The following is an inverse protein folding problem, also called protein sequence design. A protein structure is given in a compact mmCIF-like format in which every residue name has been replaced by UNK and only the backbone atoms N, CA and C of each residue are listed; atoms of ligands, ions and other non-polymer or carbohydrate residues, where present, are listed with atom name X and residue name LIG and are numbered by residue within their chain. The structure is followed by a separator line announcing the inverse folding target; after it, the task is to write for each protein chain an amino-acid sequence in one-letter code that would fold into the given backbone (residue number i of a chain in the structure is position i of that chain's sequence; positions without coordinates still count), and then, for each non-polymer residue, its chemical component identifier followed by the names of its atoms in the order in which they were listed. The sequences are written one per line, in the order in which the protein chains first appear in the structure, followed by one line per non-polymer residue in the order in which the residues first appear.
data_IF_882549036450
#
_entry.id   IF_882549036450
#
_cell.length_a   1.000
_cell.length_b   1.000
_cell.length_c   1.000
_cell.angle_alpha   90.00
_cell.angle_beta   90.00
_cell.angle_gamma   90.00
#
_symmetry.space_group_name_H-M   'P 1'
#
loop_
_entity.id
_entity.type
_entity.pdbx_description
1 polymer ?
#
# COMPACT_ATOMS: atom_id res chain seq x y z
N UNK A 1 5.79 2.83 20.45
CA UNK A 1 6.13 3.35 19.83
C UNK A 1 5.17 3.81 18.22
N UNK A 2 5.83 2.63 17.87
CA UNK A 2 4.85 2.17 16.93
C UNK A 2 3.30 1.96 17.23
N UNK A 3 3.58 0.86 17.84
CA UNK A 3 2.25 0.53 18.95
C UNK A 3 1.06 1.69 19.54
N UNK A 4 2.11 3.33 19.63
CA UNK A 4 0.81 4.50 19.36
C UNK A 4 0.75 5.10 18.68
N UNK A 5 0.70 4.69 17.22
CA UNK A 5 0.39 5.18 16.20
C UNK A 5 -0.84 4.09 15.58
N UNK A 6 -0.59 2.60 16.11
CA UNK A 6 -1.51 1.80 15.77
C UNK A 6 -2.78 2.39 16.69
N UNK A 7 -2.87 2.70 17.89
CA UNK A 7 -3.78 3.29 18.78
C UNK A 7 -3.82 4.22 18.61
N UNK A 8 -3.47 5.27 17.55
CA UNK A 8 -3.78 6.82 17.11
C UNK A 8 -5.03 6.23 16.21
N UNK A 9 -4.29 5.21 14.91
CA UNK A 9 -5.19 5.02 13.96
C UNK A 9 -6.50 4.18 14.21
N UNK A 10 -6.22 3.28 15.68
CA UNK A 10 -7.88 2.87 15.23
C UNK A 10 -8.77 3.81 16.38
N UNK A 11 -7.83 4.43 17.08
CA UNK A 11 -8.67 5.90 17.28
C UNK A 11 -9.99 6.80 16.86
N UNK A 12 -8.67 6.93 15.08
CA UNK A 12 -9.41 8.23 14.25
C UNK A 12 -10.22 6.86 13.54
N UNK A 13 -10.01 5.87 13.35
CA UNK A 13 -10.96 4.99 12.16
C UNK A 13 -12.16 4.60 13.63
N UNK A 14 -12.53 4.36 14.85
CA UNK A 14 -13.47 4.73 15.73
C UNK A 14 -14.34 5.62 15.56
N UNK A 15 -13.75 7.23 15.55
CA UNK A 15 -14.38 8.59 15.59
C UNK A 15 -14.86 8.59 14.43
N UNK A 16 -13.98 8.27 13.07
CA UNK A 16 -14.50 9.47 11.82
C UNK A 16 -14.72 7.96 10.54
N UNK A 17 -15.88 7.78 10.92
CA UNK A 17 -16.53 6.92 9.70
C UNK A 17 -15.95 7.24 7.96
N UNK A 18 -16.05 8.16 7.89
CA UNK A 18 -15.22 9.12 6.30
C UNK A 18 -13.78 8.29 6.17
N UNK A 19 -13.09 7.76 6.70
CA UNK A 19 -11.81 7.28 6.48
C UNK A 19 -12.37 6.17 6.05
N UNK A 20 -13.34 5.22 5.84
CA UNK A 20 -13.70 4.20 5.58
C UNK A 20 -13.54 3.92 4.07
N UNK A 21 -14.01 5.31 3.60
CA UNK A 21 -13.91 5.36 2.28
C UNK A 21 -13.39 4.85 1.43
N UNK A 22 -11.63 4.71 1.93
CA UNK A 22 -10.40 4.38 1.19
C UNK A 22 -11.10 2.57 1.13
N UNK A 23 -11.11 2.08 1.94
CA UNK A 23 -11.63 0.56 2.18
C UNK A 23 -12.54 0.30 1.24
N UNK A 24 -13.63 1.08 1.01
CA UNK A 24 -14.91 1.04 -0.04
C UNK A 24 -14.54 1.17 -1.23
N UNK A 25 -13.29 2.04 -1.60
CA UNK A 25 -12.62 2.05 -3.15
C UNK A 25 -11.78 0.69 -3.39
N UNK A 26 -10.80 0.47 -2.56
CA UNK A 26 -9.59 -0.58 -2.66
C UNK A 26 -10.62 -2.11 -2.30
N UNK A 27 -11.89 -2.06 -2.16
CA UNK A 27 -12.76 -3.64 -1.80
C UNK A 27 -13.51 -3.34 -3.56
N UNK A 28 -13.69 -2.50 -3.58
CA UNK A 28 -14.24 -2.32 -5.06
C UNK A 28 -13.53 -2.53 -6.36
N UNK A 29 -11.91 -1.82 -6.37
CA UNK A 29 -11.25 -2.51 -7.09
C UNK A 29 -10.65 -4.00 -6.75
N UNK A 30 -10.61 -4.48 -5.93
CA UNK A 30 -10.30 -5.34 -5.55
C UNK A 30 -11.13 -6.55 -6.32
N UNK A 31 -12.93 -6.46 -6.33
CA UNK A 31 -13.55 -7.59 -6.97
C UNK A 31 -12.99 -7.44 -8.38
N UNK A 32 -13.35 -5.80 -8.62
CA UNK A 32 -12.87 -5.83 -10.17
C UNK A 32 -11.62 -6.63 -10.71
N UNK A 33 -10.37 -6.48 -9.52
CA UNK A 33 -9.17 -7.40 -10.29
C UNK A 33 -9.63 -8.86 -10.55
N UNK A 34 -10.38 -9.68 -9.62
CA UNK A 34 -10.92 -10.75 -9.48
C UNK A 34 -11.85 -11.09 -10.83
N UNK A 35 -12.94 -10.08 -11.07
CA UNK A 35 -14.00 -10.57 -11.44
C UNK A 35 -13.92 -10.15 -13.14
N UNK A 36 -13.21 -9.14 -13.57
CA UNK A 36 -12.82 -8.36 -15.00
C UNK A 36 -12.18 -9.28 -15.37
N UNK A 37 -10.93 -9.97 -15.00
CA UNK A 37 -10.12 -10.81 -16.29
C UNK A 37 -10.82 -12.64 -16.26
N UNK A 38 -11.74 -12.83 -15.25
CA UNK A 38 -12.21 -13.95 -15.22
C UNK A 38 -13.25 -14.36 -16.41
N UNK A 39 -14.25 -13.39 -15.72
CA UNK A 39 -15.61 -13.10 -16.55
C UNK A 39 -15.32 -11.85 -17.79
N UNK A 40 -14.63 -11.13 -17.83
CA UNK A 40 -15.33 -10.06 -19.32
C UNK A 40 -13.93 -10.24 -20.00
N UNK A 41 -12.58 -10.90 -19.58
CA UNK A 41 -11.44 -11.51 -20.35
C UNK A 41 -10.61 -10.11 -19.96
N UNK A 42 -9.32 -11.21 -20.36
CA UNK A 42 -8.00 -10.46 -19.92
C UNK A 42 -7.16 -9.63 -20.18
N UNK A 43 -8.04 -8.82 -21.95
CA UNK A 43 -7.55 -8.13 -22.16
C UNK A 43 -7.34 -6.67 -21.79
N UNK A 44 -8.99 -6.63 -20.34
CA UNK A 44 -9.19 -5.71 -19.63
C UNK A 44 -8.16 -5.74 -18.49
N UNK A 45 -7.86 -6.72 -18.16
CA UNK A 45 -6.90 -6.56 -16.80
C UNK A 45 -6.01 -5.27 -16.45
N UNK A 46 -5.02 -4.94 -18.45
CA UNK A 46 -4.23 -3.87 -18.34
C UNK A 46 -4.78 -2.44 -17.88
N UNK A 47 -5.80 -2.46 -18.48
CA UNK A 47 -6.43 -0.83 -18.57
C UNK A 47 -6.98 -0.57 -17.16
N UNK A 48 -7.67 -1.56 -16.37
CA UNK A 48 -8.09 -1.84 -15.22
C UNK A 48 -6.64 -1.08 -13.85
N UNK A 49 -5.48 -1.85 -14.14
CA UNK A 49 -4.29 -1.80 -13.41
C UNK A 49 -3.95 0.14 -13.50
N UNK A 50 -3.65 0.25 -14.92
CA UNK A 50 -3.88 1.85 -15.04
C UNK A 50 -5.08 2.78 -14.18
N UNK A 51 -6.57 2.01 -14.11
CA UNK A 51 -7.18 2.69 -13.53
C UNK A 51 -7.02 3.00 -12.11
N UNK A 52 -6.87 1.95 -11.58
CA UNK A 52 -5.95 2.17 -10.31
C UNK A 52 -4.93 3.03 -10.01
N UNK A 53 -3.65 2.82 -10.28
CA UNK A 53 -2.32 3.87 -10.33
C UNK A 53 -3.46 5.30 -10.25
N UNK A 54 -4.05 5.64 -11.38
CA UNK A 54 -4.79 6.88 -11.42
C UNK A 54 -5.52 7.29 -10.25
N UNK A 55 -6.11 6.08 -9.82
CA UNK A 55 -7.58 6.59 -8.53
C UNK A 55 -6.63 6.50 -6.93
N UNK A 56 -5.38 5.78 -7.12
CA UNK A 56 -5.05 5.68 -5.99
C UNK A 56 -3.92 6.86 -4.96
N UNK A 57 -3.46 8.20 -5.67
CA UNK A 57 -3.34 9.53 -5.53
C UNK A 57 -4.43 9.92 -5.29
N UNK A 58 -5.41 10.17 -5.73
CA UNK A 58 -7.09 10.62 -5.42
C UNK A 58 -7.66 10.52 -4.06
N UNK A 59 -7.25 8.65 -3.95
CA UNK A 59 -8.25 8.24 -2.41
C UNK A 59 -6.67 8.74 -1.41
N UNK A 60 -5.47 8.42 -1.55
CA UNK A 60 -4.52 8.98 -0.60
C UNK A 60 -4.59 9.71 -0.21
N UNK A 61 -4.13 11.63 -0.92
CA UNK A 61 -4.28 12.28 -0.47
C UNK A 61 -5.87 13.32 0.04
N UNK A 62 -7.02 12.14 -0.38
CA UNK A 62 -8.52 12.15 0.63
C UNK A 62 -8.18 12.00 1.86
N UNK A 63 -7.81 10.97 2.61
CA UNK A 63 -7.26 10.44 3.45
C UNK A 63 -6.25 11.42 4.41
N UNK A 64 -5.18 11.53 4.06
CA UNK A 64 -4.39 12.52 4.31
C UNK A 64 -4.84 13.29 4.43
N UNK A 65 -5.45 13.94 3.64
CA UNK A 65 -5.81 15.47 4.08
C UNK A 65 -6.96 15.36 4.92
N UNK A 66 -8.30 14.84 4.97
CA UNK A 66 -8.95 14.70 6.44
C UNK A 66 -8.18 14.99 7.87
N UNK A 67 -7.47 14.35 7.64
CA UNK A 67 -6.36 13.83 8.75
C UNK A 67 -5.74 14.74 9.28
N UNK A 68 -4.64 15.44 8.10
CA UNK A 68 -3.96 16.92 7.99
C UNK A 68 -4.98 18.14 9.03
N UNK A 69 -6.24 18.67 8.02
CA UNK A 69 -6.66 19.52 8.42
C UNK A 69 -7.68 19.30 9.61
N UNK A 70 -8.04 17.86 10.10
CA UNK A 70 -8.81 18.02 11.20
C UNK A 70 -10.45 17.73 10.85
N UNK A 71 -10.44 17.78 9.84
CA UNK A 71 -12.46 17.81 8.97
C UNK A 71 -12.38 16.54 8.42
N UNK A 72 -13.44 16.21 9.14
CA UNK A 72 -13.65 14.67 8.76
C UNK A 72 -14.85 14.26 7.73
N UNK A 73 -15.01 15.70 7.01
CA UNK A 73 -16.17 15.85 5.80
C UNK A 73 -16.14 15.07 4.60
N UNK A 74 -16.86 14.69 4.06
CA UNK A 74 -17.07 14.10 2.30
C UNK A 74 -16.64 15.09 1.55
N UNK A 75 -17.18 15.98 1.75
CA UNK A 75 -16.64 17.43 0.77
C UNK A 75 -14.92 17.71 0.93
N UNK A 76 -14.53 17.69 2.05
CA UNK A 76 -13.17 17.95 2.38
C UNK A 76 -12.36 16.88 2.16
N UNK A 77 -13.07 15.19 1.86
CA UNK A 77 -11.97 13.79 1.25
C UNK A 77 -11.92 14.41 0.04
N UNK A 78 -13.24 14.83 -0.84
CA UNK A 78 -13.12 14.99 -2.16
C UNK A 78 -12.40 16.58 -2.44
N UNK A 79 -12.06 17.74 -1.53
CA UNK A 79 -11.37 18.01 -2.16
C UNK A 79 -10.02 18.03 -1.99
N UNK A 80 -9.26 17.77 -0.61
CA UNK A 80 -8.39 17.23 -0.27
C UNK A 80 -7.54 16.53 -1.33
N UNK A 81 -8.19 15.19 -1.88
CA UNK A 81 -8.49 14.35 -2.55
C UNK A 81 -7.64 15.05 -4.14
N UNK A 82 -8.72 15.60 -4.73
CA UNK A 82 -8.20 16.71 -5.96
C UNK A 82 -7.13 18.00 -5.82
N UNK A 83 -6.91 18.43 -4.48
CA UNK A 83 -5.80 19.01 -4.04
C UNK A 83 -4.36 18.71 -4.14
N UNK A 84 -4.13 17.45 -3.94
CA UNK A 84 -3.05 16.68 -3.52
C UNK A 84 -2.90 15.83 -4.61
N UNK A 85 -3.88 15.29 -5.48
CA UNK A 85 -3.84 14.44 -6.67
C UNK A 85 -2.33 14.06 -7.54
N UNK A 86 -1.62 15.54 -7.78
CA UNK A 86 -0.75 15.52 -8.86
C UNK A 86 0.30 15.44 -7.73
N UNK A 87 0.35 15.99 -6.85
CA UNK A 87 1.40 16.37 -5.78
C UNK A 87 1.62 14.55 -5.62
N UNK A 88 1.27 13.58 -5.52
CA UNK A 88 1.12 12.80 -5.14
C UNK A 88 1.55 11.87 -6.26
N UNK A 89 0.89 11.86 -7.32
CA UNK A 89 0.70 10.73 -8.67
C UNK A 89 2.09 11.41 -9.94
N UNK A 90 3.07 13.04 -9.72
CA UNK A 90 4.14 13.28 -10.40
C UNK A 90 4.95 12.01 -9.56
N UNK A 91 5.33 12.04 -8.55
CA UNK A 91 6.40 11.16 -7.39
C UNK A 91 6.39 9.91 -7.75
N UNK A 92 5.20 9.52 -7.97
CA UNK A 92 4.84 7.96 -8.36
C UNK A 92 5.33 7.71 -9.69
N UNK A 93 5.44 8.65 -10.58
CA UNK A 93 5.94 8.43 -11.85
C UNK A 93 7.65 8.25 -12.12
N UNK A 94 7.82 9.66 -11.06
CA UNK A 94 9.60 9.61 -10.52
C UNK A 94 10.08 8.06 -10.43
N UNK A 95 9.28 7.59 -9.26
CA UNK A 95 9.46 6.59 -8.56
C UNK A 95 9.60 5.40 -9.32
N UNK A 96 8.21 4.98 -10.40
CA UNK A 96 8.14 4.26 -11.25
C UNK A 96 9.48 4.57 -12.32
N UNK A 97 9.40 5.50 -12.90
CA UNK A 97 10.54 5.57 -13.85
C UNK A 97 11.79 5.38 -13.44
N UNK A 98 12.20 5.56 -12.25
CA UNK A 98 13.28 5.13 -11.17
C UNK A 98 14.11 3.50 -11.56
N UNK A 99 12.57 3.25 -10.63
CA UNK A 99 12.60 1.25 -10.66
C UNK A 99 12.98 0.93 -12.00
N UNK A 100 12.67 1.19 -12.94
CA UNK A 100 12.71 0.88 -14.43
C UNK A 100 13.75 1.32 -15.16
N UNK A 101 14.28 2.10 -14.77
CA UNK A 101 16.13 2.31 -15.43
C UNK A 101 16.91 1.59 -14.28
N UNK A 102 17.13 1.79 -13.13
CA UNK A 102 17.63 1.09 -12.56
C UNK A 102 17.29 -0.70 -12.82
N UNK A 103 16.45 -1.27 -12.85
CA UNK A 103 16.91 -2.52 -13.86
C UNK A 103 17.06 -2.33 -14.67
N UNK A 104 16.53 -1.81 -16.06
CA UNK A 104 17.27 -1.66 -17.23
C UNK A 104 18.89 -1.47 -17.14
N UNK A 105 19.40 -0.61 -16.27
CA UNK A 105 21.03 -0.02 -16.37
C UNK A 105 21.65 -1.83 -15.38
N UNK A 106 21.00 -2.58 -14.76
CA UNK A 106 21.39 -3.92 -14.26
C UNK A 106 21.16 -4.83 -15.24
N UNK A 107 20.16 -4.92 -15.83
CA UNK A 107 20.00 -5.65 -16.41
C UNK A 107 21.42 -6.36 -17.53
N UNK A 108 22.02 -5.10 -17.86
CA UNK A 108 22.68 -4.36 -19.01
C UNK A 108 24.54 -5.36 -18.45
N UNK A 109 24.89 -5.11 -17.39
CA UNK A 109 25.72 -5.92 -17.22
C UNK A 109 25.86 -7.48 -16.86
N UNK A 110 24.61 -8.06 -16.13
CA UNK A 110 24.14 -9.29 -16.11
C UNK A 110 24.23 -9.63 -17.30
N UNK A 111 23.50 -9.25 -18.54
CA UNK A 111 23.68 -9.60 -19.74
C UNK A 111 24.71 -10.30 -20.14
N UNK A 112 25.62 -9.29 -19.98
CA UNK A 112 27.49 -9.37 -20.75
C UNK A 112 28.25 -10.34 -19.76
N UNK A 113 27.88 -10.96 -18.70
CA UNK A 113 28.09 -11.84 -17.99
C UNK A 113 27.79 -13.17 -17.47
N UNK A 114 27.06 -13.41 -19.15
CA UNK A 114 25.90 -14.85 -19.92
C UNK A 114 25.21 -15.21 -18.27
N UNK A 115 24.50 -14.40 -17.39
CA UNK A 115 23.74 -14.22 -16.55
C UNK A 115 22.44 -14.76 -16.70
N UNK A 116 22.13 -14.83 -17.80
CA UNK A 116 20.86 -15.16 -18.72
C UNK A 116 19.48 -14.31 -17.99
N UNK A 117 19.84 -13.11 -18.54
CA UNK A 117 18.44 -12.18 -17.84
C UNK A 117 17.10 -12.89 -18.23
N UNK A 118 16.55 -13.72 -18.77
CA UNK A 118 15.41 -13.94 -18.80
C UNK A 118 14.65 -14.52 -17.14
N UNK A 119 16.21 -15.72 -16.77
CA UNK A 119 15.72 -16.39 -15.46
C UNK A 119 15.80 -15.48 -14.42
N UNK A 120 16.43 -14.29 -14.48
CA UNK A 120 16.84 -13.85 -13.30
C UNK A 120 15.99 -11.64 -13.19
N UNK A 121 15.17 -12.18 -14.07
CA UNK A 121 14.78 -10.36 -14.90
C UNK A 121 13.03 -11.04 -13.35
N UNK A 122 12.51 -11.48 -12.88
CA UNK A 122 11.84 -10.78 -12.42
C UNK A 122 12.59 -10.67 -10.32
N UNK A 123 13.19 -11.41 -10.31
CA UNK A 123 13.95 -11.56 -8.87
C UNK A 123 15.00 -9.91 -9.10
N UNK A 124 15.63 -9.38 -9.76
CA UNK A 124 16.22 -8.18 -10.59
C UNK A 124 14.86 -7.23 -10.21
N UNK A 125 13.92 -7.07 -10.80
CA UNK A 125 12.59 -6.28 -10.40
C UNK A 125 12.29 -6.19 -9.24
N UNK A 126 11.87 -7.22 -8.19
CA UNK A 126 11.98 -7.48 -7.22
C UNK A 126 12.78 -6.29 -6.26
N UNK A 127 14.31 -7.15 -6.30
CA UNK A 127 14.59 -6.51 -5.09
C UNK A 127 15.00 -4.87 -5.71
N UNK A 128 15.06 -4.64 -6.82
CA UNK A 128 15.31 -3.11 -7.20
C UNK A 128 13.71 -2.32 -6.92
N UNK A 129 12.78 -2.89 -6.89
CA UNK A 129 11.15 -2.03 -6.78
C UNK A 129 11.03 -2.09 -5.19
N UNK A 130 11.19 -3.21 -4.31
CA UNK A 130 11.73 -3.71 -3.13
C UNK A 130 12.34 -2.22 -2.60
N UNK A 131 13.51 -2.51 -2.84
CA UNK A 131 14.59 -1.44 -2.21
C UNK A 131 14.16 0.30 -1.91
N UNK A 132 13.94 0.35 -3.90
CA UNK A 132 13.83 1.96 -3.78
C UNK A 132 12.26 2.26 -2.94
N UNK A 133 11.04 0.75 -3.20
CA UNK A 133 9.96 1.71 -2.63
C UNK A 133 9.96 1.77 -1.37
N UNK A 134 10.71 0.69 -0.49
CA UNK A 134 10.94 0.97 0.93
C UNK A 134 11.79 2.21 1.19
N UNK A 135 12.77 3.00 0.88
CA UNK A 135 12.65 4.30 1.05
C UNK A 135 11.96 5.19 0.78
N UNK A 136 11.54 4.91 -0.40
CA UNK A 136 10.50 5.74 -0.98
C UNK A 136 8.83 5.78 -0.36
N UNK A 137 8.71 4.81 0.21
CA UNK A 137 7.27 4.59 0.65
C UNK A 137 6.60 5.62 1.51
N UNK A 138 7.17 6.57 2.06
CA UNK A 138 6.14 7.87 3.01
C UNK A 138 6.43 8.83 1.63
N UNK A 139 6.77 8.95 0.37
CA UNK A 139 6.57 10.27 -0.21
C UNK A 139 5.71 11.28 -0.51
N UNK A 140 4.03 10.35 -0.21
CA UNK A 140 2.39 10.76 -0.39
C UNK A 140 2.00 11.36 1.28
N UNK A 141 3.04 10.34 1.70
CA UNK A 141 2.47 11.51 3.53
C UNK A 141 3.46 12.95 3.49
N UNK A 142 4.36 12.62 2.88
CA UNK A 142 5.24 13.85 2.92
C UNK A 142 4.45 15.06 1.97
N UNK A 143 4.25 14.56 0.60
CA UNK A 143 3.53 15.88 -0.11
C UNK A 143 1.97 16.35 0.60
N UNK A 144 1.88 14.91 1.39
CA UNK A 144 0.60 15.92 1.77
C UNK A 144 0.91 16.76 2.94
N UNK A 145 1.35 15.84 4.28
CA UNK A 145 1.40 16.73 5.65
C UNK A 145 2.54 17.94 5.69
N UNK A 146 3.28 17.46 4.71
CA UNK A 146 4.49 18.71 4.96
C UNK A 146 4.33 19.58 3.30
N UNK A 147 3.72 19.67 2.74
CA UNK A 147 3.16 20.01 1.23
C UNK A 147 4.28 19.95 0.22
N UNK A 148 5.37 19.71 0.25
CA UNK A 148 6.48 19.01 -0.43
C UNK A 148 6.05 18.78 -1.65
N UNK A 149 7.20 19.78 -2.81
CA UNK A 149 7.24 19.31 -4.13
C UNK A 149 7.52 18.27 -4.86
N UNK A 150 7.69 18.15 -5.70
CA UNK A 150 8.04 16.73 -6.43
C UNK A 150 9.13 15.88 -5.63
N UNK A 151 10.10 16.30 -6.46
CA UNK A 151 11.66 15.74 -5.93
C UNK A 151 11.52 15.75 -4.10
N UNK A 152 11.21 16.65 -3.53
CA UNK A 152 11.21 17.14 -2.28
C UNK A 152 10.73 16.11 -1.53
N UNK A 153 9.61 15.83 -1.89
CA UNK A 153 8.33 14.40 -1.11
C UNK A 153 9.45 13.20 -0.93
N UNK A 154 10.11 13.00 -2.56
CA UNK A 154 10.89 11.73 -2.63
C UNK A 154 12.44 11.26 -1.29
N UNK A 155 13.21 12.83 -1.44
CA UNK A 155 13.91 13.36 -0.82
C UNK A 155 13.65 13.26 0.75
N UNK A 156 12.24 13.45 0.93
CA UNK A 156 11.68 13.66 2.54
C UNK A 156 11.43 12.63 3.13
N UNK A 157 10.83 12.12 2.23
CA UNK A 157 10.74 10.33 2.49
C UNK A 157 12.25 8.99 2.54
N UNK A 158 13.26 9.58 1.90
CA UNK A 158 14.49 9.25 2.18
C UNK A 158 14.97 9.41 3.48
N UNK A 159 14.88 10.39 3.97
CA UNK A 159 15.65 11.26 5.40
C UNK A 159 14.91 10.80 6.22
N UNK A 160 13.46 10.73 6.08
CA UNK A 160 12.07 9.94 7.25
C UNK A 160 12.84 8.57 7.03
N UNK A 161 13.39 7.66 6.36
CA UNK A 161 13.43 5.85 6.77
C UNK A 161 14.59 6.23 7.33
N UNK A 162 15.33 6.99 6.61
CA UNK A 162 16.95 7.20 7.09
C UNK A 162 17.24 7.36 8.57
N UNK A 163 16.53 8.11 9.41
CA UNK A 163 16.25 8.81 10.38
C UNK A 163 15.32 8.25 11.49
N UNK A 164 14.73 6.72 10.81
CA UNK A 164 13.63 5.92 11.50
C UNK A 164 13.62 4.49 11.65
N UNK A 165 14.90 4.65 10.89
CA UNK A 165 15.17 2.56 9.95
C UNK A 165 14.31 1.65 10.90
N UNK A 166 14.55 1.37 12.29
CA UNK A 166 13.85 0.52 12.88
C UNK A 166 12.76 0.51 13.11
N UNK A 167 12.21 1.82 13.14
CA UNK A 167 10.57 2.50 13.65
C UNK A 167 10.07 1.88 12.19
N UNK A 168 10.41 2.41 11.19
CA UNK A 168 10.02 1.81 9.56
C UNK A 168 9.81 0.05 9.56
N UNK A 169 11.18 -0.49 9.83
CA UNK A 169 10.90 -1.93 9.85
C UNK A 169 9.89 -2.24 10.97
N UNK A 170 9.90 -1.98 11.89
CA UNK A 170 8.43 -2.40 12.72
C UNK A 170 7.01 -1.65 12.21
N UNK A 171 7.28 -0.92 11.43
CA UNK A 171 5.47 -0.53 10.60
C UNK A 171 5.67 -1.54 9.71
N UNK A 172 6.78 -1.97 8.74
CA UNK A 172 6.37 -2.96 7.98
C UNK A 172 5.93 -4.24 8.42
N UNK A 173 6.82 -4.57 9.54
CA UNK A 173 6.38 -5.73 10.17
C UNK A 173 5.09 -6.16 10.87
N UNK A 174 4.67 -4.76 11.28
CA UNK A 174 2.93 -4.70 11.93
C UNK A 174 2.11 -4.79 10.44
N UNK A 175 2.21 -4.30 9.73
CA UNK A 175 1.01 -4.36 8.08
C UNK A 175 1.49 -5.78 7.46
N UNK A 176 2.56 -6.46 7.48
CA UNK A 176 2.63 -7.87 7.14
C UNK A 176 1.53 -8.58 8.41
N UNK A 177 1.62 -8.10 9.50
CA UNK A 177 1.65 -9.20 10.41
C UNK A 177 -0.36 -9.06 10.61
N UNK A 178 -0.72 -7.99 9.76
CA UNK A 178 -2.18 -7.57 9.67
C UNK A 178 -2.77 -8.11 9.02
N UNK A 179 -1.79 -8.01 7.35
CA UNK A 179 -2.19 -8.77 6.25
C UNK A 179 -2.21 -10.42 6.60
N UNK A 180 -1.38 -10.91 7.20
CA UNK A 180 -1.02 -12.50 7.25
C UNK A 180 -2.62 -13.06 8.42
N UNK A 181 -2.84 -12.17 9.48
CA UNK A 181 -3.77 -12.32 10.24
C UNK A 181 -5.39 -12.27 9.21
N UNK A 182 -5.31 -11.20 8.88
CA UNK A 182 -7.18 -11.00 7.83
C UNK A 182 -6.70 -11.96 6.77
N UNK A 183 -5.40 -12.43 5.99
CA UNK A 183 -5.76 -13.48 5.12
C UNK A 183 -5.79 -14.59 5.43
N UNK A 184 -5.50 -15.63 6.87
CA UNK A 184 -5.45 -16.69 7.72
C UNK A 184 -6.94 -16.45 7.84
N UNK A 185 -7.51 -15.90 8.45
CA UNK A 185 -9.08 -15.67 8.59
C UNK A 185 -10.14 -15.70 7.20
N UNK A 186 -9.36 -14.96 6.52
CA UNK A 186 -10.28 -14.89 4.94
C UNK A 186 -9.92 -16.51 4.14
N UNK A 187 -8.84 -16.89 4.24
CA UNK A 187 -9.08 -18.21 4.16
C UNK A 187 -9.79 -19.27 4.64
N UNK A 188 -9.98 -19.02 6.30
CA UNK A 188 -10.71 -19.99 6.96
C UNK A 188 -11.91 -19.60 6.44
N UNK A 189 -12.85 -18.33 6.21
CA UNK A 189 -13.72 -18.12 5.62
C UNK A 189 -14.17 -18.90 4.21
N UNK A 190 -13.23 -18.17 3.40
CA UNK A 190 -13.11 -18.90 1.95
C UNK A 190 -13.26 -20.53 1.73
N UNK A 191 -12.68 -21.09 2.86
CA UNK A 191 -13.22 -22.33 2.67
C UNK A 191 -14.34 -22.91 3.22
N UNK A 192 -15.10 -22.45 4.19
CA UNK A 192 -16.10 -22.40 4.72
C UNK A 192 -16.95 -22.02 4.11
N UNK A 193 -17.35 -21.06 3.13
CA UNK A 193 -17.85 -20.84 2.39
C UNK A 193 -18.16 -21.51 0.92
N UNK A 194 -16.86 -22.19 0.56
CA UNK A 194 -16.83 -23.22 -0.75
C UNK A 194 -16.90 -24.49 -0.39
N UNK A 195 -17.24 -24.57 1.10
CA UNK A 195 -17.21 -26.41 1.27
C UNK A 195 -17.59 -27.37 0.35
N UNK A 196 -18.86 -26.70 -0.33
CA UNK A 196 -19.26 -27.80 -1.35
C UNK A 196 -18.81 -28.38 -2.58
N UNK A 197 -17.94 -27.23 -2.95
CA UNK A 197 -17.42 -27.37 -4.29
C UNK A 197 -16.01 -27.73 -3.96
N UNK A 198 -15.83 -27.57 -2.98
CA UNK A 198 -14.16 -28.48 -2.67
C UNK A 198 -14.28 -29.47 -2.00
N UNK A 199 -14.86 -29.96 -1.92
CA UNK A 199 -15.69 -31.05 -1.24
C UNK A 199 -14.90 -32.51 -2.20
N UNK A 200 -14.98 -31.76 -3.03
CA UNK A 200 -14.09 -32.91 -4.18
C UNK A 200 -12.57 -33.17 -4.33
N UNK A 201 -11.97 -32.21 -3.88
CA UNK A 201 -10.59 -32.11 -3.94
C UNK A 201 -9.89 -33.10 -2.56
N UNK A 202 -10.92 -33.27 -1.75
CA UNK A 202 -10.29 -34.30 -0.51
C UNK A 202 -10.29 -35.46 -1.08
N UNK A 203 -11.45 -36.16 -1.94
CA UNK A 203 -11.50 -37.50 -2.65
C UNK A 203 -10.31 -37.56 -3.40
N UNK A 204 -10.18 -36.97 -3.95
CA UNK A 204 -8.71 -36.99 -4.90
C UNK A 204 -7.53 -37.40 -4.24
N UNK A 205 -6.85 -38.65 -4.96
CA UNK A 205 -5.77 -39.29 -4.78
C UNK A 205 -4.48 -38.40 -4.46
N UNK A 206 -3.44 -38.38 -4.33
CA UNK A 206 -1.99 -37.34 -4.26
C UNK A 206 -1.63 -37.15 -6.09
N UNK A 207 -1.88 -38.19 -6.70
CA UNK A 207 -1.39 -38.20 -8.10
C UNK A 207 -2.34 -37.18 -8.97
N UNK A 208 -3.84 -36.89 -8.62
CA UNK A 208 -4.72 -36.37 -9.56
C UNK A 208 -4.88 -34.76 -8.92
N UNK A 209 -4.26 -35.25 -7.44
CA UNK A 209 -4.02 -33.35 -7.10
C UNK A 209 -2.76 -32.85 -7.78
N UNK A 210 -1.55 -33.25 -8.05
CA UNK A 210 -0.81 -32.86 -8.86
C UNK A 210 -0.87 -32.59 -9.93
N UNK A 211 -1.77 -33.10 -10.93
CA UNK A 211 -2.21 -32.82 -12.04
C UNK A 211 -3.22 -31.91 -12.27
N UNK A 212 -3.59 -30.85 -10.95
CA UNK A 212 -4.75 -29.96 -11.05
C UNK A 212 -3.91 -28.66 -11.92
N UNK A 213 -4.53 -28.33 -12.60
CA UNK A 213 -4.43 -26.85 -13.48
C UNK A 213 -5.22 -25.68 -12.36
N UNK A 214 -4.56 -24.26 -12.96
CA UNK A 214 -5.82 -23.67 -12.46
C UNK A 214 -7.13 -23.64 -13.09
N UNK A 215 -7.19 -24.17 -14.16
CA UNK A 215 -8.50 -23.44 -14.90
C UNK A 215 -9.17 -24.55 -14.43
N UNK A 216 -8.81 -26.03 -13.92
CA UNK A 216 -9.83 -26.68 -13.17
C UNK A 216 -9.64 -26.81 -11.80
N UNK A 217 -9.41 -25.49 -10.94
CA UNK A 217 -9.62 -25.22 -9.93
C UNK A 217 -10.74 -24.09 -10.01
N UNK A 218 -10.89 -23.37 -11.00
CA UNK A 218 -11.94 -22.46 -11.47
C UNK A 218 -12.85 -22.71 -11.99
N UNK A 219 -13.22 -24.03 -13.01
CA UNK A 219 -14.08 -24.94 -12.94
C UNK A 219 -14.64 -25.62 -11.73
N UNK A 220 -14.04 -26.02 -11.07
CA UNK A 220 -14.45 -26.61 -9.68
C UNK A 220 -15.70 -25.61 -8.81
N UNK A 221 -15.28 -24.40 -8.60
CA UNK A 221 -15.45 -23.29 -7.66
C UNK A 221 -17.01 -22.80 -8.82
N UNK A 222 -17.06 -22.79 -10.00
CA UNK A 222 -17.51 -21.81 -10.92
C UNK A 222 -17.68 -20.61 -10.97
N UNK A 223 -18.88 -19.91 -11.30
CA UNK A 223 -18.98 -18.19 -11.30
C UNK A 223 -19.33 -18.30 -10.19
N UNK A 224 -19.87 -18.97 -9.50
CA UNK A 224 -20.60 -18.27 -7.95
C UNK A 224 -19.46 -18.11 -7.03
N UNK A 225 -18.69 -19.41 -7.05
CA UNK A 225 -17.54 -19.36 -6.39
C UNK A 225 -16.47 -18.11 -6.56
N UNK A 226 -16.31 -18.10 -7.57
CA UNK A 226 -15.61 -16.68 -8.32
C UNK A 226 -16.32 -15.32 -7.41
N UNK A 227 -17.48 -15.55 -7.44
CA UNK A 227 -17.59 -14.00 -6.79
C UNK A 227 -17.66 -14.20 -5.28
N UNK A 228 -17.95 -15.11 -4.67
CA UNK A 228 -17.70 -15.65 -3.60
C UNK A 228 -15.83 -15.21 -2.78
N UNK A 229 -14.90 -15.75 -3.61
CA UNK A 229 -13.46 -15.33 -3.52
C UNK A 229 -13.29 -14.26 -3.52
N UNK A 230 -13.64 -13.80 -5.30
CA UNK A 230 -13.81 -11.76 -5.02
C UNK A 230 -14.31 -11.24 -3.97
N UNK A 231 -15.87 -11.62 -3.28
CA UNK A 231 -16.04 -10.58 -2.29
C UNK A 231 -14.86 -10.84 -0.69
N UNK A 232 -14.97 -12.14 -0.49
CA UNK A 232 -13.69 -12.45 0.53
C UNK A 232 -12.42 -11.48 0.33
N UNK A 233 -11.66 -11.84 -0.91
CA UNK A 233 -10.93 -11.06 -1.17
C UNK A 233 -10.58 -9.14 -0.62
N UNK A 234 -12.47 -8.92 -1.58
CA UNK A 234 -12.46 -7.56 -1.27
C UNK A 234 -12.43 -6.91 0.04
N UNK A 235 -13.37 -7.60 1.23
CA UNK A 235 -13.18 -7.35 2.75
C UNK A 235 -11.65 -7.49 3.29
N UNK A 236 -10.95 -8.34 2.91
CA UNK A 236 -9.52 -8.24 2.98
C UNK A 236 -8.87 -6.76 2.78
N UNK A 237 -8.93 -6.73 1.49
CA UNK A 237 -8.02 -5.46 1.34
C UNK A 237 -8.88 -4.20 1.38
N UNK A 238 -10.53 -4.25 2.05
CA UNK A 238 -11.27 -3.28 2.55
C UNK A 238 -10.64 -2.98 3.88
N UNK A 239 -10.59 -3.68 4.77
CA UNK A 239 -10.36 -3.41 6.01
C UNK A 239 -8.30 -3.26 6.18
N UNK A 240 -7.98 -4.04 5.44
CA UNK A 240 -6.18 -3.61 5.28
C UNK A 240 -6.13 -2.33 4.85
N UNK A 241 -6.63 -1.66 3.95
CA UNK A 241 -6.36 -0.25 3.11
C UNK A 241 -6.45 0.59 4.40
N UNK A 242 -7.94 0.32 5.12
CA UNK A 242 -8.43 1.85 6.00
C UNK A 242 -7.69 1.28 7.02
N UNK A 243 -6.78 0.26 7.46
CA UNK A 243 -5.81 0.39 9.11
C UNK A 243 -4.98 0.77 7.81
N UNK A 244 -3.82 0.56 6.96
CA UNK A 244 -2.82 0.51 6.61
C UNK A 244 -2.20 2.16 6.21
N UNK A 245 -3.57 3.06 5.67
CA UNK A 245 -3.12 4.25 5.16
C UNK A 245 -3.08 5.50 6.48
N UNK A 246 -4.43 5.44 7.37
CA UNK A 246 -4.66 5.66 8.11
C UNK A 246 -3.50 5.53 9.60
N UNK A 247 -3.20 4.35 9.69
CA UNK A 247 -1.53 3.88 10.60
C UNK A 247 -0.49 4.74 9.80
N UNK A 248 -0.37 4.40 8.21
CA UNK A 248 0.76 5.10 7.76
C UNK A 248 0.51 6.73 8.12
N UNK A 249 -0.65 7.44 7.81
CA UNK A 249 -0.57 8.70 8.21
C UNK A 249 -0.46 8.93 9.80
N UNK A 250 -0.42 8.31 10.69
CA UNK A 250 -0.19 8.37 12.18
C UNK A 250 1.11 8.30 12.36
N UNK A 251 1.70 7.32 11.68
CA UNK A 251 3.23 6.93 12.38
C UNK A 251 4.04 8.10 11.65
N UNK A 252 3.68 8.74 10.07
CA UNK A 252 4.33 9.82 9.78
C UNK A 252 4.13 11.01 10.37
N UNK A 253 2.94 11.15 10.70
CA UNK A 253 2.60 12.78 11.96
C UNK A 253 3.14 12.67 13.01
N UNK A 254 3.52 11.30 13.70
CA UNK A 254 3.71 11.56 15.19
C UNK A 254 5.08 11.29 15.17
N UNK A 255 6.21 10.97 13.79
CA UNK A 255 7.32 11.38 13.67
C UNK A 255 7.74 12.57 13.11
N UNK A 256 7.53 12.84 12.64
CA UNK A 256 7.72 14.83 12.03
C UNK A 256 6.96 15.86 12.28
N UNK A 257 6.33 15.60 13.57
CA UNK A 257 5.93 16.74 14.99
C UNK A 257 7.17 16.37 15.65
N UNK A 258 7.56 14.80 16.21
CA UNK A 258 8.65 14.78 17.06
C UNK A 258 10.18 15.21 16.73
N UNK A 259 10.14 15.27 15.50
CA UNK A 259 11.99 15.70 15.14
C UNK A 259 11.76 17.62 14.49
N UNK A 260 10.76 17.78 14.15
CA UNK A 260 10.29 19.27 14.45
C UNK A 260 10.51 19.40 15.84
N UNK A 261 9.96 19.41 16.83
CA UNK A 261 10.07 19.55 18.49
C UNK A 261 11.47 19.56 18.80
N UNK A 262 12.03 18.41 18.36
CA UNK A 262 13.82 17.96 18.81
C UNK A 262 14.66 19.29 18.36
N UNK A 263 13.85 19.57 16.83
CA UNK A 263 14.74 21.12 16.46
C UNK A 263 14.43 21.82 17.13
N UNK A 264 13.13 22.86 17.70
CA UNK A 264 12.79 23.44 18.58
C UNK A 264 13.55 23.59 19.64
N UNK A 265 14.27 22.36 20.12
CA UNK A 265 14.90 22.42 21.57
C UNK A 265 16.30 22.61 21.03
N UNK A 266 16.80 22.50 19.54
CA UNK A 266 18.39 22.54 19.64
C UNK A 266 18.40 24.16 18.80
N UNK A 267 17.93 24.61 20.12
CA UNK A 267 18.55 26.41 20.07
C UNK A 267 19.31 26.63 21.62
N UNK A 268 20.01 27.44 21.49
CA UNK A 268 20.79 27.94 22.85
C UNK A 268 20.65 29.35 23.13
N UNK A 269 20.57 29.65 24.63
CA UNK A 269 20.02 30.95 24.85
C UNK A 269 21.27 31.61 24.55
N UNK A 270 21.12 33.05 24.36
CA UNK A 270 22.45 34.21 24.99
C UNK A 270 22.46 34.30 25.92
N UNK A 271 23.27 34.42 26.87
CA UNK A 271 23.48 35.02 28.32
C UNK A 271 22.67 36.41 28.45
N UNK A 272 22.11 36.82 27.61
CA UNK A 272 21.24 38.42 27.51
C UNK A 272 19.32 37.32 27.45
N UNK A 273 19.17 35.90 27.69
CA UNK A 273 18.38 35.22 27.66
C UNK A 273 17.38 35.78 26.22
N UNK A 274 18.20 35.71 24.93
CA UNK A 274 17.36 35.24 23.70
C UNK A 274 17.60 34.02 23.11
N UNK A 275 16.56 33.59 22.55
CA UNK A 275 17.08 32.24 22.03
C UNK A 275 17.05 32.07 20.59
N UNK A 276 17.88 31.42 20.13
CA UNK A 276 19.00 31.10 18.89
C UNK A 276 18.73 29.77 18.00
N UNK A 277 18.08 29.54 17.15
CA UNK A 277 17.83 28.25 16.35
C UNK A 277 18.95 28.00 15.44
N UNK A 278 19.56 26.62 15.47
CA UNK A 278 20.60 26.50 14.82
C UNK A 278 20.12 25.73 13.28
#
# INVERSE_FOLDING_TARGET
MALKSVTDAAGLLRRHPILWLIGLVMGVLAVLDLVVPLEVGTFYAQPLLLLQVLVMPFVAGGVYGVIKEKNFSGSEFVRSGKHYYFRILLPSFVIYFAIMLTVFLLAIPLALIGGGIAANLAALILGVALSIAFFTFFYDTAAVFEGANVFESIRRSVEFVMNNLWSVLAFYLINILVLVVLGFLALFAWSALLVDKLEPLVSMSPAELQTLMPEDLLALIGTEGVWITAIVYAVVIFIFSVFHYTYKASFFSNRASGAARLQELQGEYDEKGRWYKY
#
